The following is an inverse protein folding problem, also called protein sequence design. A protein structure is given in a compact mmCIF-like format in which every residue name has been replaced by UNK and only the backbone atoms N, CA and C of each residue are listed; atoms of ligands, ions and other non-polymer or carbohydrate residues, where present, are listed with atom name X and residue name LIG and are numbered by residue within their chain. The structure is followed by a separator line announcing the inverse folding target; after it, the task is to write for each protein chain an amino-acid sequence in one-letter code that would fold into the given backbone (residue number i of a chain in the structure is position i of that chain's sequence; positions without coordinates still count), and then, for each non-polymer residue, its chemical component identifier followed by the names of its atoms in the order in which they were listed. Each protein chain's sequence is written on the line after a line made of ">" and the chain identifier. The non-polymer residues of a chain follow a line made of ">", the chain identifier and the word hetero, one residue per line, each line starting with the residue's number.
data_IF_909643570343
#
_entry.id   IF_909643570343
#
_cell.length_a   1.000
_cell.length_b   1.000
_cell.length_c   1.000
_cell.angle_alpha   90.00
_cell.angle_beta   90.00
_cell.angle_gamma   90.00
#
_symmetry.space_group_name_H-M   'P 1'
#
loop_
_entity.id
_entity.type
_entity.pdbx_description
1 polymer ?
#
# COMPACT_ATOMS: atom_id res chain seq x y z
N UNK A 1 11.11 -23.07 -31.10
CA UNK A 1 11.37 -24.22 -31.76
C UNK A 1 10.41 -25.23 -30.84
N UNK A 2 9.98 -26.23 -31.59
CA UNK A 2 8.77 -27.14 -31.27
C UNK A 2 9.00 -28.50 -31.90
N UNK A 3 8.83 -29.63 -31.16
CA UNK A 3 9.48 -31.01 -31.61
C UNK A 3 8.05 -31.26 -32.44
N UNK A 4 8.61 -32.05 -33.82
CA UNK A 4 7.15 -31.98 -34.94
C UNK A 4 7.65 -34.03 -34.58
N UNK A 5 6.59 -34.75 -34.55
CA UNK A 5 6.59 -35.74 -34.40
C UNK A 5 6.71 -36.66 -35.74
N UNK A 6 6.69 -35.75 -37.09
CA UNK A 6 7.02 -35.99 -38.47
C UNK A 6 8.32 -35.90 -39.29
N UNK A 7 9.01 -34.98 -38.60
CA UNK A 7 10.61 -34.65 -38.48
C UNK A 7 11.50 -35.46 -37.78
N UNK A 8 10.78 -35.77 -36.67
CA UNK A 8 11.42 -36.26 -35.49
C UNK A 8 12.85 -35.54 -34.84
N UNK A 9 12.54 -34.26 -35.29
CA UNK A 9 13.15 -32.56 -34.66
C UNK A 9 12.77 -31.89 -34.16
N UNK A 10 13.45 -30.87 -33.35
CA UNK A 10 13.68 -29.25 -33.07
C UNK A 10 13.16 -28.66 -33.73
N UNK A 11 11.74 -28.11 -34.68
CA UNK A 11 11.49 -27.57 -35.74
C UNK A 11 11.14 -25.98 -35.59
N UNK A 12 11.09 -24.93 -36.58
CA UNK A 12 10.65 -23.67 -35.92
C UNK A 12 9.07 -24.04 -36.48
N UNK A 13 8.44 -23.17 -35.73
CA UNK A 13 6.79 -23.65 -35.88
C UNK A 13 6.29 -21.91 -36.68
N UNK A 14 5.19 -22.04 -37.37
CA UNK A 14 4.88 -21.07 -37.34
C UNK A 14 3.54 -20.63 -36.86
N UNK A 15 2.93 -19.68 -37.15
CA UNK A 15 1.30 -19.73 -36.70
C UNK A 15 0.56 -18.81 -37.71
N UNK A 16 -0.36 -19.77 -38.26
CA UNK A 16 -1.03 -18.94 -38.86
C UNK A 16 -1.95 -17.92 -38.74
N UNK A 17 -1.79 -17.03 -39.18
CA UNK A 17 -2.64 -15.66 -38.54
C UNK A 17 -4.14 -15.23 -38.51
N UNK A 18 -4.58 -16.24 -39.61
CA UNK A 18 -6.17 -16.20 -39.68
C UNK A 18 -6.84 -17.20 -39.45
N UNK A 19 -5.94 -18.66 -38.84
CA UNK A 19 -6.71 -19.86 -38.18
C UNK A 19 -6.09 -19.98 -37.00
N UNK A 20 -5.13 -19.26 -36.49
CA UNK A 20 -4.31 -19.56 -34.96
C UNK A 20 -3.73 -21.02 -34.76
N UNK A 21 -3.89 -21.69 -35.82
CA UNK A 21 -2.87 -23.08 -36.00
C UNK A 21 -1.44 -22.91 -35.76
N UNK A 22 -0.79 -23.85 -35.01
CA UNK A 22 0.54 -23.47 -34.77
C UNK A 22 0.71 -25.07 -35.91
N UNK A 23 1.65 -24.65 -36.69
CA UNK A 23 2.10 -25.32 -37.52
C UNK A 23 3.76 -25.65 -37.45
N UNK A 24 4.67 -27.21 -38.09
CA UNK A 24 5.76 -26.69 -38.53
C UNK A 24 6.36 -25.98 -39.91
N UNK A 25 7.17 -25.38 -39.58
CA UNK A 25 7.54 -24.73 -40.37
C UNK A 25 8.31 -25.41 -41.79
N UNK A 26 8.88 -26.52 -41.48
CA UNK A 26 9.33 -27.99 -42.34
C UNK A 26 9.05 -28.69 -42.63
N UNK A 27 7.90 -29.38 -42.44
CA UNK A 27 6.95 -30.03 -42.72
C UNK A 27 5.40 -29.95 -42.83
N UNK A 28 4.85 -28.48 -42.88
CA UNK A 28 3.79 -28.44 -42.39
C UNK A 28 2.65 -28.97 -41.80
N UNK A 29 3.11 -29.89 -41.02
CA UNK A 29 2.10 -31.06 -40.10
C UNK A 29 1.51 -29.94 -38.90
N UNK A 30 0.25 -29.81 -38.96
CA UNK A 30 -0.35 -29.06 -37.64
C UNK A 30 0.42 -30.12 -36.05
N UNK A 31 1.11 -29.23 -35.35
CA UNK A 31 1.56 -29.55 -34.07
C UNK A 31 0.59 -29.08 -32.93
N UNK A 32 -0.02 -27.67 -33.24
CA UNK A 32 -1.22 -27.73 -32.20
C UNK A 32 -2.84 -26.84 -32.94
N UNK A 33 -3.84 -27.87 -32.87
CA UNK A 33 -4.97 -27.40 -33.50
C UNK A 33 -6.01 -26.63 -32.64
N UNK A 34 -5.54 -26.88 -31.43
CA UNK A 34 -6.76 -25.92 -30.33
C UNK A 34 -5.42 -24.02 -30.31
N UNK A 35 -7.07 -23.19 -31.05
CA UNK A 35 -6.60 -21.80 -30.53
C UNK A 35 -7.03 -21.54 -29.00
N UNK A 36 -5.69 -21.64 -28.27
CA UNK A 36 -5.74 -21.32 -26.08
C UNK A 36 -5.88 -20.09 -26.57
N UNK A 37 -6.69 -18.98 -26.57
CA UNK A 37 -6.99 -17.64 -26.12
C UNK A 37 -6.45 -17.28 -24.42
N UNK A 38 -5.28 -16.94 -24.24
CA UNK A 38 -4.98 -16.33 -22.76
C UNK A 38 -6.16 -15.16 -22.27
N UNK A 39 -6.66 -14.77 -23.03
CA UNK A 39 -7.68 -13.75 -22.65
C UNK A 39 -9.01 -14.05 -21.62
N UNK A 40 -9.80 -13.63 -20.96
CA UNK A 40 -11.44 -13.88 -20.22
C UNK A 40 -11.86 -13.74 -21.51
N UNK A 41 -12.76 -15.24 -21.13
CA UNK A 41 -13.72 -15.28 -22.26
C UNK A 41 -15.29 -15.35 -21.30
N UNK A 42 -16.34 -14.40 -22.05
CA UNK A 42 -17.32 -14.12 -21.41
C UNK A 42 -18.33 -14.81 -22.19
N UNK A 43 -19.42 -15.76 -21.20
CA UNK A 43 -20.81 -16.46 -22.07
C UNK A 43 -21.80 -15.44 -21.50
N UNK A 44 -23.09 -15.18 -22.33
CA UNK A 44 -24.36 -14.83 -21.94
C UNK A 44 -25.17 -15.85 -21.67
N UNK A 45 -25.68 -15.67 -20.18
CA UNK A 45 -26.86 -16.48 -20.07
C UNK A 45 -27.90 -15.79 -20.76
N UNK A 46 -28.91 -17.01 -20.42
CA UNK A 46 -30.13 -16.86 -21.17
C UNK A 46 -30.71 -15.77 -20.65
N UNK A 47 -30.85 -14.71 -19.67
CA UNK A 47 -31.38 -13.96 -19.45
C UNK A 47 -30.83 -12.54 -19.37
N UNK A 48 -29.41 -12.45 -20.40
CA UNK A 48 -28.74 -11.59 -21.07
C UNK A 48 -27.78 -11.18 -20.20
N UNK A 49 -27.54 -11.58 -19.20
CA UNK A 49 -26.34 -10.84 -18.80
C UNK A 49 -25.05 -11.38 -19.21
N UNK A 50 -24.01 -10.79 -19.13
CA UNK A 50 -22.46 -11.04 -19.67
C UNK A 50 -21.92 -11.65 -18.35
N UNK A 51 -21.41 -13.24 -18.43
CA UNK A 51 -20.77 -14.11 -17.35
C UNK A 51 -19.34 -14.13 -17.70
N UNK A 52 -18.00 -13.85 -17.03
CA UNK A 52 -17.23 -14.26 -17.20
C UNK A 52 -17.66 -15.95 -17.10
N UNK A 53 -16.60 -17.28 -17.97
CA UNK A 53 -16.10 -19.08 -18.13
C UNK A 53 -15.73 -18.89 -17.08
N UNK A 54 -16.24 -19.37 -16.16
CA UNK A 54 -15.03 -19.90 -15.11
C UNK A 54 -15.59 -19.75 -13.57
N UNK A 55 -15.55 -20.59 -12.64
CA UNK A 55 -15.65 -20.38 -11.31
C UNK A 55 -14.12 -19.75 -10.71
N UNK A 56 -14.40 -18.32 -10.43
CA UNK A 56 -13.09 -18.39 -9.09
C UNK A 56 -13.10 -19.17 -8.19
N UNK A 57 -12.46 -20.15 -8.35
CA UNK A 57 -12.16 -21.20 -7.04
C UNK A 57 -10.91 -20.11 -6.40
N UNK A 58 -11.72 -19.61 -5.18
CA UNK A 58 -10.89 -19.54 -4.53
C UNK A 58 -10.44 -20.81 -3.33
N UNK A 59 -9.11 -20.66 -3.69
CA UNK A 59 -8.31 -22.16 -3.01
C UNK A 59 -9.28 -22.02 -1.34
N UNK A 60 -9.70 -22.91 -1.05
CA UNK A 60 -10.65 -23.26 0.67
C UNK A 60 -9.36 -24.19 1.57
N UNK A 61 -8.31 -24.14 1.06
CA UNK A 61 -7.29 -24.85 1.70
C UNK A 61 -6.79 -24.14 2.93
N UNK A 62 -7.57 -23.02 3.12
CA UNK A 62 -7.30 -22.41 4.61
C UNK A 62 -8.29 -21.73 5.14
N UNK A 63 -9.30 -22.29 6.04
CA UNK A 63 -10.04 -21.16 6.78
C UNK A 63 -9.50 -19.99 7.46
N UNK A 64 -7.98 -20.23 7.57
CA UNK A 64 -7.03 -18.94 7.93
C UNK A 64 -6.61 -18.11 6.68
N UNK A 65 -7.11 -18.30 5.51
CA UNK A 65 -6.94 -17.18 4.59
C UNK A 65 -8.08 -16.08 4.88
N UNK A 66 -9.19 -16.43 4.89
CA UNK A 66 -10.24 -15.36 4.44
C UNK A 66 -10.37 -14.29 6.12
N UNK A 67 -9.54 -15.15 7.46
CA UNK A 67 -9.87 -14.14 8.21
C UNK A 67 -8.13 -13.43 8.68
N UNK A 68 -7.25 -13.79 7.98
CA UNK A 68 -6.09 -13.05 7.67
C UNK A 68 -6.30 -11.80 6.85
N UNK A 69 -7.20 -12.07 5.24
CA UNK A 69 -7.64 -11.24 4.51
C UNK A 69 -8.12 -10.16 4.99
N UNK A 70 -9.37 -10.42 6.33
CA UNK A 70 -10.05 -9.54 6.81
C UNK A 70 -8.96 -8.76 7.36
N UNK A 71 -8.48 -9.27 8.24
CA UNK A 71 -7.52 -8.43 8.91
C UNK A 71 -6.35 -7.51 7.98
N UNK A 72 -6.38 -8.10 7.10
CA UNK A 72 -4.99 -7.05 6.31
C UNK A 72 -5.83 -6.13 5.94
N UNK A 73 -7.09 -6.32 5.24
CA UNK A 73 -8.31 -5.03 4.97
C UNK A 73 -8.28 -3.98 6.19
N UNK A 74 -8.64 -4.87 6.77
CA UNK A 74 -8.89 -3.27 7.67
C UNK A 74 -7.76 -3.12 8.36
N UNK A 75 -6.55 -3.39 8.13
CA UNK A 75 -5.34 -2.62 8.51
C UNK A 75 -5.02 -2.02 7.45
N UNK A 76 -5.51 -2.07 6.21
CA UNK A 76 -5.35 -0.39 5.19
C UNK A 76 -6.76 0.17 5.17
N UNK A 77 -7.56 -0.01 5.34
CA UNK A 77 -8.61 1.13 5.97
C UNK A 77 -7.94 1.88 6.77
N UNK A 78 -7.66 1.35 7.84
CA UNK A 78 -7.15 2.34 9.23
C UNK A 78 -6.21 3.17 8.67
N UNK A 79 -4.60 2.71 7.96
CA UNK A 79 -4.16 3.49 7.29
C UNK A 79 -4.47 4.65 6.37
N UNK A 80 -5.63 4.17 5.87
CA UNK A 80 -5.89 5.38 4.82
C UNK A 80 -6.79 6.29 5.31
N UNK A 81 -7.76 6.04 6.55
CA UNK A 81 -8.57 6.76 7.60
C UNK A 81 -7.21 7.73 8.07
N UNK A 82 -6.14 7.38 8.56
CA UNK A 82 -5.21 8.29 8.91
C UNK A 82 -4.66 9.36 8.36
N UNK A 83 -4.10 8.44 6.79
CA UNK A 83 -3.43 9.53 5.64
C UNK A 83 -4.65 10.40 5.57
N UNK A 84 -6.14 10.11 5.54
CA UNK A 84 -6.75 11.37 4.97
C UNK A 84 -6.89 12.19 6.20
N UNK A 85 -6.73 11.91 7.35
CA UNK A 85 -7.21 12.48 8.42
C UNK A 85 -5.84 13.72 8.89
N UNK A 86 -4.96 13.21 8.32
CA UNK A 86 -3.69 14.03 8.72
C UNK A 86 -2.91 14.44 7.79
N UNK A 87 -3.70 14.54 6.39
CA UNK A 87 -3.88 15.13 5.06
C UNK A 87 -1.91 15.15 4.71
N UNK A 88 -1.72 13.44 4.49
CA UNK A 88 -0.20 13.05 4.30
C UNK A 88 0.05 13.46 3.08
N UNK A 89 0.75 14.49 2.95
CA UNK A 89 1.26 14.60 1.05
C UNK A 89 1.85 13.56 0.62
N UNK A 90 1.46 12.95 -0.22
CA UNK A 90 2.17 12.00 -1.02
C UNK A 90 1.36 10.55 -1.50
N UNK A 91 -0.41 11.13 -1.25
CA UNK A 91 -1.14 10.17 -1.73
C UNK A 91 -1.41 8.35 -1.92
N UNK A 92 -1.67 7.48 -2.92
CA UNK A 92 -1.65 6.30 -2.74
C UNK A 92 -0.28 5.57 -2.74
N UNK A 93 0.57 5.78 -2.70
CA UNK A 93 1.79 5.24 -3.02
C UNK A 93 2.60 5.36 -1.27
N UNK A 94 2.42 6.47 -0.76
CA UNK A 94 2.59 5.98 1.07
C UNK A 94 1.37 4.85 1.60
N UNK A 95 0.49 5.23 1.05
CA UNK A 95 -0.75 4.04 1.99
C UNK A 95 -0.17 2.74 1.19
N UNK A 96 0.44 2.55 0.08
CA UNK A 96 0.89 1.16 -0.27
C UNK A 96 2.10 0.92 -0.04
N UNK A 97 3.00 1.71 0.85
CA UNK A 97 4.15 1.02 1.21
C UNK A 97 3.67 0.89 2.35
N UNK A 98 3.19 1.89 3.19
CA UNK A 98 2.56 1.49 4.66
C UNK A 98 1.96 -0.03 4.94
N UNK A 99 0.70 -0.20 3.84
CA UNK A 99 0.55 -1.42 4.02
C UNK A 99 1.51 -2.61 3.88
N UNK A 100 2.21 -2.75 2.53
CA UNK A 100 3.37 -3.20 2.78
C UNK A 100 4.28 -3.48 3.53
N UNK A 101 4.71 -2.87 5.02
CA UNK A 101 4.84 -2.59 6.10
C UNK A 101 3.81 -3.35 7.19
N UNK A 102 2.72 -3.27 7.04
CA UNK A 102 1.51 -3.65 7.67
C UNK A 102 1.51 -5.34 7.98
N UNK A 103 1.78 -5.47 6.06
CA UNK A 103 1.98 -6.95 5.87
C UNK A 103 2.71 -7.81 6.65
N UNK A 104 4.06 -7.03 6.47
CA UNK A 104 5.24 -7.99 7.23
C UNK A 104 4.79 -8.10 8.66
N UNK A 105 4.48 -6.80 9.19
CA UNK A 105 4.03 -6.83 10.68
C UNK A 105 3.08 -8.48 10.93
N UNK A 106 1.88 -8.25 10.27
CA UNK A 106 0.95 -9.33 9.94
C UNK A 106 1.69 -11.11 10.07
N UNK A 107 2.61 -11.19 9.31
CA UNK A 107 3.52 -12.17 8.77
C UNK A 107 4.35 -12.71 10.08
N UNK A 108 5.03 -11.70 10.76
CA UNK A 108 5.71 -11.72 12.44
C UNK A 108 4.55 -11.79 13.37
N UNK A 109 2.91 -11.69 13.62
CA UNK A 109 2.13 -11.90 14.51
C UNK A 109 2.10 -10.98 15.35
N UNK A 110 2.35 -9.77 14.97
CA UNK A 110 2.81 -8.81 16.03
C UNK A 110 1.49 -8.05 16.23
N UNK A 111 0.35 -7.94 15.16
CA UNK A 111 -1.05 -7.50 15.61
C UNK A 111 -1.97 -8.38 16.33
N UNK A 112 -1.20 -9.37 17.25
CA UNK A 112 -2.19 -10.47 18.17
C UNK A 112 -2.26 -9.31 19.20
N UNK A 113 -3.19 -9.18 19.85
CA UNK A 113 -3.39 -8.78 21.08
C UNK A 113 -3.33 -7.06 20.91
N UNK A 114 -3.03 -7.13 19.83
CA UNK A 114 -2.45 -5.16 20.27
C UNK A 114 -3.75 -4.60 18.93
N UNK A 115 -4.35 -2.80 19.07
CA UNK A 115 -5.02 -2.36 18.27
C UNK A 115 -4.47 -2.05 16.94
N UNK A 116 -5.33 -2.53 15.97
CA UNK A 116 -4.68 -2.67 14.81
C UNK A 116 -4.58 -0.92 14.61
N UNK A 117 -5.10 -0.33 15.26
CA UNK A 117 -4.94 1.67 14.63
C UNK A 117 -3.67 2.02 15.29
N UNK A 118 -3.29 1.45 16.32
CA UNK A 118 -1.66 1.84 16.50
C UNK A 118 -0.66 1.21 15.82
N UNK A 119 -0.80 -0.19 15.28
CA UNK A 119 0.24 -0.82 14.27
C UNK A 119 -0.08 -0.04 13.49
N UNK A 120 -1.03 0.20 12.83
CA UNK A 120 -1.31 1.24 11.52
C UNK A 120 -0.32 2.13 11.74
N UNK A 121 -0.98 3.15 12.99
CA UNK A 121 0.65 4.41 12.75
C UNK A 121 1.48 4.25 13.07
N UNK A 122 1.68 3.01 13.58
CA UNK A 122 3.69 2.97 13.82
C UNK A 122 4.33 2.57 12.18
N UNK A 123 3.38 1.70 11.04
CA UNK A 123 3.53 0.95 10.27
C UNK A 123 3.54 2.86 9.33
N UNK A 124 2.67 3.46 9.51
CA UNK A 124 2.46 4.46 8.22
C UNK A 124 3.74 6.14 9.10
N UNK A 125 4.04 5.46 10.14
CA UNK A 125 5.31 6.18 10.60
C UNK A 125 6.47 6.11 9.99
N UNK A 126 6.64 4.58 10.10
CA UNK A 126 8.29 4.28 9.33
C UNK A 126 8.27 4.53 7.42
N UNK A 127 6.66 4.10 7.15
CA UNK A 127 6.72 5.12 5.05
C UNK A 127 7.00 6.10 5.61
N UNK A 128 6.44 7.15 6.17
CA UNK A 128 6.58 8.58 6.15
C UNK A 128 8.16 8.96 6.30
N UNK A 129 8.69 8.42 7.21
CA UNK A 129 10.23 8.52 7.59
C UNK A 129 11.34 8.00 6.09
N UNK A 130 10.92 6.88 5.38
CA UNK A 130 11.26 6.50 4.20
C UNK A 130 11.18 7.66 3.31
N UNK A 131 10.11 8.42 3.05
CA UNK A 131 10.01 9.58 2.23
C UNK A 131 10.17 10.56 2.29
N UNK A 132 11.31 10.44 3.43
CA UNK A 132 11.76 11.68 4.26
C UNK A 132 10.45 13.00 4.49
N UNK A 133 9.35 12.80 4.67
CA UNK A 133 8.49 13.76 5.22
C UNK A 133 8.27 14.22 6.47
N UNK A 134 8.28 15.57 6.95
CA UNK A 134 8.05 15.98 8.36
C UNK A 134 7.23 15.94 8.82
N UNK A 135 6.63 14.25 9.25
CA UNK A 135 5.89 14.23 10.10
C UNK A 135 6.41 13.35 11.14
N UNK A 136 5.75 13.80 12.39
CA UNK A 136 6.03 13.26 13.59
C UNK A 136 5.29 12.19 14.58
N UNK A 137 5.81 11.89 14.83
CA UNK A 137 5.24 10.84 16.49
C UNK A 137 3.57 11.47 17.26
N UNK A 138 4.04 12.58 17.45
CA UNK A 138 2.92 13.74 18.18
C UNK A 138 1.59 13.58 17.43
N UNK A 139 2.01 14.26 15.96
CA UNK A 139 0.87 14.58 14.69
C UNK A 139 0.10 13.17 15.14
N UNK A 140 0.35 11.97 14.91
CA UNK A 140 -0.32 10.56 15.22
C UNK A 140 -1.14 10.31 16.34
N UNK A 141 -0.57 10.85 17.68
CA UNK A 141 -0.50 10.58 18.94
C UNK A 141 -1.79 11.87 18.94
N UNK A 142 -2.04 12.74 18.67
CA UNK A 142 -3.33 13.65 18.34
C UNK A 142 -4.04 12.92 17.36
N UNK A 143 -4.21 12.79 16.47
CA UNK A 143 -5.00 12.07 15.45
C UNK A 143 -5.61 10.82 16.59
N UNK A 144 -5.24 10.56 17.22
CA UNK A 144 -5.40 9.25 17.32
C UNK A 144 -5.92 9.09 19.22
N UNK A 145 -5.33 9.94 19.50
CA UNK A 145 -5.88 10.53 21.41
C UNK A 145 -5.46 9.53 22.31
N UNK A 146 -3.78 9.07 21.37
CA UNK A 146 -3.27 8.31 22.58
C UNK A 146 -1.68 8.81 22.99
N UNK A 147 -1.40 8.61 24.09
CA UNK A 147 0.00 8.82 24.77
C UNK A 147 1.05 8.68 23.40
N UNK A 148 2.10 9.82 23.14
CA UNK A 148 3.19 9.53 22.18
C UNK A 148 4.11 8.62 23.26
N UNK A 149 4.19 8.23 24.05
CA UNK A 149 5.03 7.37 25.10
C UNK A 149 4.96 5.64 24.69
N UNK A 150 3.85 5.44 24.54
CA UNK A 150 2.78 4.21 24.11
C UNK A 150 2.87 4.02 22.78
N UNK A 151 2.27 4.86 21.83
CA UNK A 151 3.31 4.52 20.41
C UNK A 151 4.61 4.58 20.08
N UNK A 152 5.39 5.21 20.76
CA UNK A 152 7.11 4.86 20.58
C UNK A 152 7.73 3.59 21.06
N UNK A 153 6.86 2.86 22.00
CA UNK A 153 7.32 1.56 23.03
C UNK A 153 7.01 0.77 21.65
N UNK A 154 5.21 0.93 20.94
CA UNK A 154 5.05 -0.60 20.06
C UNK A 154 6.09 0.10 18.72
N UNK A 155 6.70 1.13 18.46
CA UNK A 155 7.26 1.47 17.79
C UNK A 155 8.59 0.97 17.50
N UNK A 156 9.23 0.69 18.69
CA UNK A 156 10.71 0.49 18.68
C UNK A 156 10.42 -1.28 19.22
N UNK A 157 9.28 -1.69 19.16
CA UNK A 157 8.82 -3.20 19.40
C UNK A 157 8.98 -3.26 17.80
N UNK A 158 8.24 -2.71 17.11
CA UNK A 158 7.76 -3.25 15.50
C UNK A 158 9.15 -3.18 14.91
N UNK A 159 10.14 -1.78 15.05
CA UNK A 159 11.47 -2.08 14.51
C UNK A 159 12.58 -2.93 14.93
N UNK A 160 12.13 -3.72 16.48
CA UNK A 160 13.18 -4.78 16.79
C UNK A 160 12.43 -6.16 16.19
N UNK A 161 11.21 -6.25 16.18
CA UNK A 161 10.39 -7.72 14.94
C UNK A 161 10.73 -7.30 13.61
N UNK A 162 10.63 -6.23 13.14
CA UNK A 162 11.06 -6.36 11.38
C UNK A 162 12.45 -6.35 11.29
N UNK A 163 13.36 -6.46 12.49
CA UNK A 163 14.93 -7.15 12.10
C UNK A 163 15.47 -5.45 11.12
N UNK A 164 14.94 -4.45 11.38
CA UNK A 164 15.25 -2.98 10.74
C UNK A 164 16.77 -3.12 11.42
N UNK A 165 17.35 -3.86 12.26
CA UNK A 165 18.37 -3.34 13.38
C UNK A 165 19.62 -3.04 12.00
N UNK A 166 19.92 -3.17 11.12
CA UNK A 166 20.70 -3.03 10.09
C UNK A 166 20.47 -2.21 8.89
N UNK A 167 19.22 -1.79 8.68
CA UNK A 167 18.78 -0.94 7.65
C UNK A 167 19.17 0.73 8.21
N UNK A 168 19.71 1.29 7.29
CA UNK A 168 19.52 2.58 7.79
C UNK A 168 18.79 3.29 7.76
N UNK A 169 17.60 2.92 8.29
CA UNK A 169 16.27 3.90 7.89
C UNK A 169 15.99 4.13 9.54
N UNK A 170 16.70 3.45 10.25
CA UNK A 170 16.56 3.61 12.10
C UNK A 170 17.96 4.04 12.92
N UNK A 171 18.79 4.23 12.12
CA UNK A 171 20.05 4.63 12.23
C UNK A 171 20.31 6.12 12.15
N UNK A 172 19.73 6.51 10.93
CA UNK A 172 19.41 8.14 10.65
C UNK A 172 18.58 9.10 11.46
N UNK A 173 19.34 9.46 12.58
CA UNK A 173 19.47 10.46 13.41
C UNK A 173 18.68 11.53 12.38
N UNK A 174 17.13 11.77 13.24
CA UNK A 174 16.28 12.33 12.27
C UNK A 174 17.10 14.02 12.61
N UNK A 175 16.70 14.41 10.93
CA UNK A 175 17.56 15.60 11.41
C UNK A 175 16.80 16.95 11.96
N UNK A 176 16.91 17.67 13.02
CA UNK A 176 15.97 18.65 13.48
C UNK A 176 15.80 19.64 12.13
N UNK A 177 16.37 19.79 11.24
CA UNK A 177 15.71 20.79 9.83
C UNK A 177 15.32 20.75 9.13
N UNK A 178 14.15 19.27 9.06
CA UNK A 178 13.45 19.17 8.55
C UNK A 178 11.97 19.26 8.97
N UNK A 179 11.98 19.66 10.26
CA UNK A 179 11.05 20.22 10.67
C UNK A 179 10.82 22.05 11.38
N UNK A 180 11.99 22.40 10.77
CA UNK A 180 11.98 23.78 11.09
C UNK A 180 11.06 24.59 10.53
N UNK A 181 10.99 24.28 8.82
CA UNK A 181 10.10 24.84 7.82
C UNK A 181 8.35 24.77 8.50
N UNK A 182 8.31 23.40 8.88
CA UNK A 182 6.59 23.29 9.47
C UNK A 182 6.31 23.95 11.04
N UNK A 183 7.75 23.75 11.11
CA UNK A 183 7.64 24.59 12.76
C UNK A 183 7.76 25.74 12.51
N UNK A 184 8.17 26.78 11.88
CA UNK A 184 8.22 27.75 11.19
C UNK A 184 6.67 28.06 10.74
N UNK A 185 5.91 27.58 9.98
CA UNK A 185 4.67 27.65 9.43
C UNK A 185 4.01 27.80 10.31
N UNK A 186 3.67 26.67 11.02
CA UNK A 186 2.70 26.76 12.55
C UNK A 186 2.86 27.69 13.69
N UNK A 187 4.10 28.32 14.12
CA UNK A 187 4.54 28.93 14.92
C UNK A 187 4.03 30.76 14.24
N UNK A 188 4.02 30.70 13.14
CA UNK A 188 3.78 32.06 12.63
C UNK A 188 2.60 32.14 12.09
N UNK A 189 1.79 31.13 11.82
CA UNK A 189 0.00 31.37 11.84
C UNK A 189 -0.53 31.41 13.04
N UNK A 190 0.22 31.30 14.33
CA UNK A 190 -0.13 31.32 15.33
C UNK A 190 0.30 33.42 15.99
N UNK A 191 1.32 33.43 15.49
CA UNK A 191 1.83 34.67 15.72
C UNK A 191 0.97 35.68 14.69
N UNK A 192 0.75 34.96 13.71
CA UNK A 192 0.01 36.14 12.24
C UNK A 192 -1.56 36.18 13.01
N UNK A 193 -1.84 35.09 13.27
CA UNK A 193 -3.30 35.30 14.03
C UNK A 193 -3.60 36.13 15.40
N UNK A 194 -2.42 36.02 16.01
CA UNK A 194 -2.69 36.64 16.98
C UNK A 194 -2.08 38.13 16.80
N UNK A 195 -1.02 38.71 15.88
CA UNK A 195 -0.84 39.86 15.48
C UNK A 195 -2.43 40.67 14.57
N UNK A 196 -3.05 39.98 14.15
CA UNK A 196 -4.54 39.91 13.47
C UNK A 196 -5.12 39.94 14.43
N UNK A 197 -5.33 39.60 15.28
CA UNK A 197 -6.27 39.85 16.64
C UNK A 197 -5.73 41.23 17.71
N UNK A 198 -4.33 41.19 18.15
CA UNK A 198 -3.89 42.52 18.33
C UNK A 198 -4.20 43.73 17.77
N UNK A 199 -3.71 43.43 16.77
CA UNK A 199 -4.10 44.87 15.71
C UNK A 199 -5.69 45.29 15.57
N UNK A 200 -6.66 44.18 15.46
CA UNK A 200 -7.96 44.41 15.69
C UNK A 200 -8.48 44.76 17.06
N UNK A 201 -7.70 44.69 18.02
CA UNK A 201 -7.82 44.99 19.34
C UNK A 201 -7.57 46.67 19.81
N UNK A 202 -6.53 46.88 19.63
CA UNK A 202 -5.63 48.20 19.35
C UNK A 202 -6.30 49.40 18.65
N UNK A 203 -7.14 48.59 17.58
CA UNK A 203 -7.87 50.24 16.90
C UNK A 203 -9.63 50.37 17.71
N UNK A 204 -9.68 49.63 18.38
CA UNK A 204 -10.80 49.65 19.37
C UNK A 204 -10.48 50.40 20.88
N UNK A 205 -9.73 50.74 21.13
CA UNK A 205 -8.48 51.33 22.35
C UNK A 205 -8.43 53.05 21.94
N UNK A 206 -8.17 53.63 20.62
CA UNK A 206 -7.92 54.56 20.26
C UNK A 206 -9.18 55.74 19.95
N UNK A 207 -9.98 55.57 20.44
CA UNK A 207 -11.64 56.51 19.78
C UNK A 207 -11.99 56.57 21.08
N UNK A 208 -11.67 56.82 22.14
CA UNK A 208 -11.94 57.31 23.48
C UNK A 208 -11.17 58.27 24.18
#
# INVERSE_FOLDING_TARGET
>A
MVFCGHCQDDCPYVKDPDNGIICCGICGKVLDPNIYDDGPSFVKDSSGQSRLRGSIIKAIEDGCSISRERTEAKGRDEIWQIVHGLHVSGGDDIICTAHNFYKLALDNSFTKGRQTSHVAAACLYIACRRGEKPYLLIDFSDYLHISVYVLGAVFLQLCQVLLLGEHPIVQKLVDPSLFIHRFTERKLTYMCVLIYKIQKTSSYIRIH
#
